data_IF_992103573830
#
_entry.id   IF_992103573830
#
_cell.length_a   1.000
_cell.length_b   1.000
_cell.length_c   1.000
_cell.angle_alpha   90.00
_cell.angle_beta   90.00
_cell.angle_gamma   90.00
#
_symmetry.space_group_name_H-M   'P 1'
#
loop_
_entity.id
_entity.type
_entity.pdbx_description
1 polymer ?
#
# COMPACT_ATOMS: atom_id res chain seq x y z
N UNK A 1 1.34 -36.80 8.47
CA UNK A 1 1.13 -35.28 8.42
C UNK A 1 2.35 -34.50 8.22
N UNK A 2 2.17 -33.82 7.19
CA UNK A 2 3.58 -32.87 6.82
C UNK A 2 3.60 -32.07 7.46
N UNK A 3 5.11 -32.37 8.23
CA UNK A 3 5.68 -31.82 9.47
C UNK A 3 6.25 -30.26 8.55
N UNK A 4 5.28 -29.20 9.46
CA UNK A 4 5.85 -27.98 8.23
C UNK A 4 7.23 -27.40 9.32
N UNK A 5 7.90 -26.63 8.19
CA UNK A 5 9.70 -26.05 8.75
C UNK A 5 9.26 -25.39 10.00
N UNK A 6 10.63 -24.59 10.84
CA UNK A 6 10.67 -23.79 11.62
C UNK A 6 10.24 -22.65 10.90
N UNK A 7 10.92 -22.09 9.63
CA UNK A 7 11.00 -21.27 8.97
C UNK A 7 9.51 -20.86 8.56
N UNK A 8 8.90 -22.00 7.91
CA UNK A 8 7.47 -22.10 7.29
C UNK A 8 6.47 -21.73 8.57
N UNK A 9 6.76 -22.47 9.53
CA UNK A 9 5.81 -21.96 10.78
C UNK A 9 6.03 -20.49 11.55
N UNK A 10 6.99 -19.82 11.51
CA UNK A 10 6.99 -18.59 12.01
C UNK A 10 6.96 -17.85 11.22
N UNK A 11 6.96 -18.11 9.69
CA UNK A 11 6.07 -17.60 8.97
C UNK A 11 4.88 -17.02 8.88
N UNK A 12 4.02 -18.52 8.84
CA UNK A 12 2.77 -18.59 9.02
C UNK A 12 2.28 -17.91 10.24
N UNK A 13 3.18 -18.13 11.54
CA UNK A 13 2.55 -17.52 12.99
C UNK A 13 2.28 -16.13 12.97
N UNK A 14 3.55 -15.28 12.20
CA UNK A 14 3.78 -14.16 12.04
C UNK A 14 2.55 -13.57 10.87
N UNK A 15 2.27 -14.54 10.03
CA UNK A 15 0.98 -13.99 8.88
C UNK A 15 -0.15 -13.40 9.81
N UNK A 16 -0.24 -15.02 10.00
CA UNK A 16 -1.64 -14.93 10.82
C UNK A 16 -1.96 -14.00 11.82
N UNK A 17 -0.66 -13.77 12.51
CA UNK A 17 -0.96 -12.53 13.47
C UNK A 17 -1.04 -11.26 12.82
N UNK A 18 -1.08 -11.08 12.13
CA UNK A 18 -0.94 -9.46 11.39
C UNK A 18 -2.59 -9.44 10.91
N UNK A 19 -3.02 -10.98 10.28
CA UNK A 19 -4.38 -10.90 10.04
C UNK A 19 -5.55 -10.57 10.43
N UNK A 20 -5.00 -11.20 12.27
CA UNK A 20 -5.43 -10.91 13.58
C UNK A 20 -5.95 -9.86 13.74
N UNK A 21 -4.67 -8.79 13.99
CA UNK A 21 -4.86 -7.78 14.22
C UNK A 21 -5.31 -6.72 13.09
N UNK A 22 -5.12 -6.83 11.80
CA UNK A 22 -6.12 -6.32 10.88
C UNK A 22 -7.65 -6.26 11.15
N UNK A 23 -8.03 -7.52 11.36
CA UNK A 23 -9.56 -7.54 11.24
C UNK A 23 -9.80 -7.50 12.71
N UNK A 24 -8.78 -7.49 13.69
CA UNK A 24 -9.40 -6.98 14.98
C UNK A 24 -9.58 -5.06 14.96
N UNK A 25 -9.08 -4.40 13.89
CA UNK A 25 -8.57 -3.03 13.85
C UNK A 25 -7.75 -2.05 14.37
N UNK A 26 -6.61 -3.56 14.86
CA UNK A 26 -5.62 -2.89 16.04
C UNK A 26 -4.25 -2.38 15.25
N UNK A 27 -3.31 -1.80 15.77
CA UNK A 27 -2.33 -1.10 14.62
C UNK A 27 -1.38 -2.88 14.50
N UNK A 28 -0.65 -2.43 13.54
CA UNK A 28 0.17 -4.02 13.18
C UNK A 28 1.94 -3.65 12.93
N UNK A 29 2.19 -3.15 14.73
CA UNK A 29 3.40 -2.86 14.60
C UNK A 29 4.41 -3.93 14.87
N UNK A 30 5.30 -4.02 15.09
CA UNK A 30 6.05 -5.27 15.26
C UNK A 30 5.50 -5.68 16.90
N UNK A 31 5.48 -4.62 18.00
CA UNK A 31 5.28 -4.86 19.34
C UNK A 31 4.21 -5.31 19.24
N UNK A 32 2.72 -4.51 18.60
CA UNK A 32 1.47 -5.43 18.66
C UNK A 32 1.81 -7.03 18.02
N UNK A 33 2.32 -7.07 16.84
CA UNK A 33 2.61 -8.51 16.38
C UNK A 33 3.30 -9.82 16.95
N UNK A 34 4.70 -9.40 18.23
CA UNK A 34 4.99 -9.91 18.83
C UNK A 34 4.13 -9.81 19.88
N UNK A 35 3.07 -9.18 20.43
CA UNK A 35 2.69 -9.40 22.06
C UNK A 35 1.56 -10.73 21.84
N UNK A 36 0.85 -10.40 20.25
CA UNK A 36 -0.03 -11.64 19.84
C UNK A 36 0.58 -13.04 19.51
N UNK A 37 1.82 -12.64 19.44
CA UNK A 37 2.68 -14.24 19.22
C UNK A 37 2.54 -14.63 20.47
N UNK A 38 3.52 -14.21 21.46
CA UNK A 38 3.54 -14.45 22.84
C UNK A 38 2.05 -15.10 23.81
N UNK A 39 0.81 -13.92 23.24
CA UNK A 39 0.10 -14.28 23.62
C UNK A 39 -0.91 -15.91 23.09
N UNK A 40 -0.34 -16.08 21.97
CA UNK A 40 -0.50 -17.62 21.59
C UNK A 40 0.18 -18.64 21.91
N UNK A 41 1.10 -18.07 22.55
CA UNK A 41 2.49 -19.09 23.09
C UNK A 41 3.40 -19.96 21.14
N UNK A 42 3.32 -18.84 20.38
CA UNK A 42 4.20 -18.73 19.06
C UNK A 42 5.70 -18.04 19.87
N UNK A 43 6.76 -19.16 19.86
CA UNK A 43 8.14 -17.85 19.36
C UNK A 43 8.54 -18.23 17.69
N UNK A 44 8.93 -17.09 17.60
CA UNK A 44 9.76 -16.90 16.09
C UNK A 44 10.67 -16.38 15.90
N UNK A 45 11.45 -16.40 14.69
CA UNK A 45 12.26 -15.34 14.77
C UNK A 45 12.16 -13.84 14.64
N UNK A 46 12.68 -12.79 14.90
CA UNK A 46 12.71 -11.29 15.30
C UNK A 46 12.80 -10.82 13.47
N UNK A 47 13.24 -11.25 12.73
CA UNK A 47 13.11 -11.34 11.55
C UNK A 47 11.66 -11.03 10.88
N UNK A 48 10.92 -12.13 11.39
CA UNK A 48 9.35 -12.14 10.71
C UNK A 48 8.93 -10.85 11.45
N UNK A 49 8.39 -10.56 12.36
CA UNK A 49 7.45 -9.29 12.56
C UNK A 49 7.96 -8.56 12.28
N UNK A 50 9.71 -7.95 12.02
CA UNK A 50 9.66 -7.01 11.57
C UNK A 50 9.57 -6.71 9.88
N UNK A 51 10.02 -7.48 9.30
CA UNK A 51 9.30 -7.14 7.91
C UNK A 51 8.18 -7.05 7.66
N UNK A 52 7.18 -8.24 8.66
CA UNK A 52 5.63 -8.45 8.27
C UNK A 52 5.10 -6.65 8.66
N UNK A 53 5.38 -6.28 9.32
CA UNK A 53 4.84 -4.85 10.07
C UNK A 53 5.28 -3.71 9.58
N UNK A 54 6.90 -3.66 8.35
CA UNK A 54 7.34 -2.71 7.66
C UNK A 54 6.88 -2.82 6.26
N UNK A 55 6.03 -4.19 5.85
CA UNK A 55 5.35 -4.40 4.14
C UNK A 55 4.22 -4.33 3.99
N UNK A 56 3.47 -4.80 5.65
CA UNK A 56 1.80 -4.71 5.43
C UNK A 56 1.27 -3.37 6.00
N UNK A 57 0.76 -2.93 5.51
CA UNK A 57 -0.20 -1.45 5.30
C UNK A 57 -1.76 -1.93 5.35
N UNK A 58 -2.65 -1.76 6.14
CA UNK A 58 -3.77 -2.17 5.99
C UNK A 58 -4.91 -2.11 4.43
N UNK A 59 -4.34 -1.08 3.65
CA UNK A 59 -4.60 -0.89 2.33
C UNK A 59 -3.91 -2.24 1.74
N UNK A 60 -2.62 -2.25 2.18
CA UNK A 60 -1.71 -3.63 1.45
C UNK A 60 -2.19 -4.90 1.35
N UNK A 61 -3.06 -5.02 3.12
CA UNK A 61 -3.62 -6.23 2.81
C UNK A 61 -4.92 -6.35 2.71
N UNK A 62 -5.85 -5.41 2.15
CA UNK A 62 -7.05 -5.46 1.71
C UNK A 62 -7.03 -5.55 0.51
N UNK A 63 -6.07 -5.25 -0.58
CA UNK A 63 -5.15 -5.49 -1.78
C UNK A 63 -5.22 -6.86 -1.59
N UNK A 64 -4.39 -7.35 -0.86
CA UNK A 64 -3.83 -9.00 -1.45
C UNK A 64 -5.08 -9.78 -0.93
N UNK A 65 -6.03 -9.35 0.00
CA UNK A 65 -7.08 -10.71 0.03
C UNK A 65 -8.00 -10.56 -0.67
N UNK A 66 -8.55 -9.42 -1.75
CA UNK A 66 -9.49 -8.99 -2.59
C UNK A 66 -8.67 -9.73 -3.87
N UNK A 67 -7.77 -9.85 -3.92
CA UNK A 67 -6.83 -9.98 -4.91
C UNK A 67 -6.07 -10.95 -5.11
N UNK A 68 -5.77 -12.15 -4.76
CA UNK A 68 -5.10 -13.15 -4.48
C UNK A 68 -4.20 -13.56 -5.41
N UNK A 69 -3.75 -12.64 -6.39
CA UNK A 69 -2.76 -12.98 -7.60
C UNK A 69 -1.28 -13.36 -7.28
N UNK A 70 -0.58 -14.43 -7.09
CA UNK A 70 0.59 -15.12 -6.97
C UNK A 70 1.30 -14.94 -5.88
N UNK A 71 1.21 -13.87 -4.94
CA UNK A 71 1.59 -13.52 -3.62
C UNK A 71 2.34 -14.48 -2.82
N UNK A 72 1.81 -15.64 -3.16
CA UNK A 72 2.26 -17.04 -2.06
C UNK A 72 3.63 -17.37 -2.77
N UNK A 73 4.86 -16.75 -2.09
CA UNK A 73 5.89 -17.31 -1.96
C UNK A 73 6.33 -18.06 -0.86
N UNK A 74 5.78 -19.09 -1.08
CA UNK A 74 5.81 -20.50 -0.19
C UNK A 74 6.90 -20.98 -0.89
N UNK A 75 8.16 -20.94 -0.27
CA UNK A 75 9.82 -21.70 -1.23
C UNK A 75 9.49 -22.47 -1.46
N UNK A 76 9.45 -23.36 -2.71
CA UNK A 76 9.62 -24.35 -3.54
C UNK A 76 9.79 -23.98 -4.91
N UNK A 77 10.71 -23.82 -5.77
CA UNK A 77 10.89 -24.05 -6.69
C UNK A 77 9.75 -23.59 -8.27
N UNK A 78 10.78 -22.59 -9.06
CA UNK A 78 10.42 -22.36 -10.19
C UNK A 78 9.43 -21.87 -10.69
N UNK A 79 9.17 -20.82 -11.41
CA UNK A 79 7.92 -20.53 -12.58
C UNK A 79 7.67 -18.90 -12.24
N UNK A 80 8.38 -18.11 -13.05
CA UNK A 80 7.89 -16.66 -13.85
C UNK A 80 6.61 -17.50 -14.29
N UNK A 81 5.21 -16.64 -13.86
CA UNK A 81 3.97 -16.73 -14.61
C UNK A 81 3.36 -15.21 -14.36
N UNK A 82 3.77 -14.29 -15.84
CA UNK A 82 3.05 -13.17 -16.15
C UNK A 82 1.86 -12.33 -15.34
N UNK A 83 3.07 -11.48 -14.99
CA UNK A 83 2.22 -10.06 -14.48
C UNK A 83 1.62 -9.88 -16.13
N UNK A 84 0.26 -10.01 -16.31
CA UNK A 84 -0.68 -9.97 -17.36
C UNK A 84 -2.07 -9.64 -17.29
N UNK A 85 -1.93 -7.81 -17.06
CA UNK A 85 -3.66 -7.61 -17.82
C UNK A 85 -4.85 -7.16 -17.50
N UNK A 86 -4.70 -5.77 -16.94
CA UNK A 86 -6.01 -5.39 -17.00
C UNK A 86 -5.86 -4.72 -15.38
N UNK A 87 -6.43 -3.60 -14.96
CA UNK A 87 -7.82 -2.50 -15.92
C UNK A 87 -6.89 -1.21 -15.28
N UNK A 88 -7.18 -0.38 -16.42
CA UNK A 88 -6.76 1.20 -16.19
C UNK A 88 -8.44 1.03 -16.35
N UNK A 89 -8.51 1.91 -15.15
CA UNK A 89 -9.78 2.89 -14.75
C UNK A 89 -10.30 4.06 -15.28
N UNK A 90 -10.75 4.50 -16.01
CA UNK A 90 -11.08 5.66 -16.52
C UNK A 90 -12.07 6.21 -15.01
N UNK A 91 -11.32 7.66 -15.16
CA UNK A 91 -11.76 9.04 -14.53
C UNK A 91 -11.96 9.97 -15.10
N UNK A 92 -13.01 9.95 -16.35
CA UNK A 92 -13.61 11.21 -16.63
C UNK A 92 -15.10 11.18 -16.29
N UNK A 93 -15.86 12.75 -16.33
CA UNK A 93 -16.82 13.50 -16.39
C UNK A 93 -17.31 12.96 -15.09
N UNK A 94 -18.15 14.29 -14.53
CA UNK A 94 -18.29 15.22 -15.01
C UNK A 94 -19.53 16.50 -14.04
N UNK A 95 -19.10 17.49 -13.47
CA UNK A 95 -20.34 18.26 -13.09
C UNK A 95 -19.20 19.88 -12.77
N UNK A 96 -19.50 20.82 -14.07
CA UNK A 96 -20.74 21.66 -14.72
C UNK A 96 -19.86 23.15 -13.35
N UNK A 97 -19.36 24.11 -13.82
CA UNK A 97 -20.02 25.29 -14.38
C UNK A 97 -20.84 26.07 -13.27
N UNK A 98 -20.52 27.79 -13.05
CA UNK A 98 -20.58 28.90 -13.76
C UNK A 98 -19.73 29.65 -13.02
N UNK A 99 -19.08 30.65 -13.61
CA UNK A 99 -19.48 32.07 -13.44
C UNK A 99 -18.69 32.94 -14.24
N UNK A 100 -19.02 33.79 -14.68
CA UNK A 100 -18.58 34.46 -16.45
C UNK A 100 -17.49 35.61 -16.32
N UNK A 101 -16.82 35.93 -17.32
CA UNK A 101 -15.98 36.78 -17.64
C UNK A 101 -16.93 37.66 -18.42
N UNK A 102 -17.04 38.98 -18.18
CA UNK A 102 -16.85 39.88 -19.56
C UNK A 102 -15.76 40.30 -19.41
N UNK A 103 -15.35 40.85 -20.61
CA UNK A 103 -14.25 41.13 -21.59
C UNK A 103 -14.47 42.26 -21.44
N UNK A 104 -13.25 43.25 -20.94
CA UNK A 104 -12.91 44.63 -21.84
C UNK A 104 -11.91 44.88 -21.23
N UNK A 105 -10.98 45.25 -22.47
CA UNK A 105 -10.77 45.76 -23.82
C UNK A 105 -9.57 46.98 -23.83
N UNK A 106 -8.60 47.12 -24.62
CA UNK A 106 -7.36 47.65 -24.68
C UNK A 106 -6.03 47.03 -24.44
N UNK A 107 -5.10 46.80 -25.80
CA UNK A 107 -3.73 47.22 -25.90
C UNK A 107 -2.87 47.73 -24.74
N UNK A 108 -2.06 46.83 -24.13
CA UNK A 108 -1.34 47.54 -23.54
C UNK A 108 0.53 46.95 -24.13
N UNK A 109 -0.06 46.56 -25.64
CA UNK A 109 1.69 46.82 -26.18
C UNK A 109 2.16 48.06 -26.86
N UNK A 110 2.49 49.06 -26.55
CA UNK A 110 2.53 50.08 -26.38
C UNK A 110 3.74 51.33 -26.12
N UNK A 111 5.20 50.99 -25.50
CA UNK A 111 6.18 52.20 -25.80
C UNK A 111 5.71 53.27 -25.16
N UNK A 112 6.47 53.34 -23.72
CA UNK A 112 7.05 54.98 -23.16
C UNK A 112 7.57 54.63 -21.99
N UNK A 113 8.84 54.72 -21.99
CA UNK A 113 9.76 55.46 -20.95
C UNK A 113 9.94 56.02 -19.65
N UNK A 114 11.40 55.64 -19.09
CA UNK A 114 11.91 55.91 -17.96
C UNK A 114 11.73 55.08 -16.77
N UNK A 115 12.83 54.39 -16.21
CA UNK A 115 13.68 55.30 -15.71
C UNK A 115 13.97 54.68 -14.40
N UNK A 116 14.91 54.17 -14.21
CA UNK A 116 15.66 53.28 -12.95
C UNK A 116 16.96 52.91 -12.49
N UNK A 117 17.54 54.18 -12.80
CA UNK A 117 19.12 54.38 -12.28
C UNK A 117 19.17 53.66 -10.41
N UNK A 118 19.58 52.43 -10.06
CA UNK A 118 19.72 51.93 -9.17
C UNK A 118 20.66 50.62 -9.42
#
# INVERSE_FOLDING_TARGET
MEKISKEQHDEYATAFAILALYDGGAEMTTDQINALLEATGNEVEPFYPIIFSNFCTPKKLAELIALPSSGGGGGGGGGAAAAGGAAEEEKEEEKVEEEEAPAGGGDLFGDAGGGGDY
#
